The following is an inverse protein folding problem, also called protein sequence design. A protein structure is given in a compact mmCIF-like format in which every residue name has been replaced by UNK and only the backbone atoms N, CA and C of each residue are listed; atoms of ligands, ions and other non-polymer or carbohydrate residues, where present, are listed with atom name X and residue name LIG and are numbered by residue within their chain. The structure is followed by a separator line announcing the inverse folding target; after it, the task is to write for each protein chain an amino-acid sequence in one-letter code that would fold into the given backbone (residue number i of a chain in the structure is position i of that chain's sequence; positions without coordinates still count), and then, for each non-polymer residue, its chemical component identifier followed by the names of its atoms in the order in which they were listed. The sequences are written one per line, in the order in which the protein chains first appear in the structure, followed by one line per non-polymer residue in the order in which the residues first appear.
data_IF_140871915203
#
_entry.id   IF_140871915203
#
_cell.length_a   1.000
_cell.length_b   1.000
_cell.length_c   1.000
_cell.angle_alpha   90.00
_cell.angle_beta   90.00
_cell.angle_gamma   90.00
#
_symmetry.space_group_name_H-M   'P 1'
#
loop_
_entity.id
_entity.type
_entity.pdbx_description
1 polymer ?
#
# COMPACT_ATOMS: atom_id res chain seq x y z
N UNK A 1 -10.96 -17.59 48.62
CA UNK A 1 -11.13 -16.16 48.21
C UNK A 1 -10.81 -15.52 47.08
N UNK A 2 -11.09 -15.69 45.57
CA UNK A 2 -11.61 -15.15 44.97
C UNK A 2 -11.88 -13.95 44.94
N UNK A 3 -11.68 -12.92 44.65
CA UNK A 3 -12.20 -11.85 43.82
C UNK A 3 -11.87 -11.64 42.82
N UNK A 4 -12.83 -12.20 41.45
CA UNK A 4 -12.83 -11.83 40.20
C UNK A 4 -12.58 -10.26 40.42
N UNK A 5 -12.25 -9.57 39.05
CA UNK A 5 -12.17 -8.50 38.33
C UNK A 5 -13.96 -8.19 38.29
N UNK A 6 -14.66 -7.43 38.82
CA UNK A 6 -16.30 -7.04 38.60
C UNK A 6 -16.51 -6.83 37.42
N UNK A 7 -17.40 -6.64 36.64
CA UNK A 7 -17.89 -6.15 35.06
C UNK A 7 -18.33 -4.89 36.11
N UNK A 8 -17.65 -3.76 36.18
CA UNK A 8 -18.48 -2.38 35.48
C UNK A 8 -18.71 -2.60 34.24
N UNK A 9 -19.82 -2.93 33.69
CA UNK A 9 -20.21 -2.25 32.20
C UNK A 9 -20.38 -1.10 32.05
N UNK A 10 -19.08 -0.98 31.88
CA UNK A 10 -19.39 0.62 31.20
C UNK A 10 -20.18 0.39 29.90
N UNK A 11 -21.20 0.47 29.69
CA UNK A 11 -23.01 0.09 29.26
C UNK A 11 -22.76 1.87 28.51
N UNK A 12 -21.60 2.17 27.77
CA UNK A 12 -21.54 3.14 26.44
C UNK A 12 -20.58 2.67 25.42
N UNK A 13 -21.57 1.64 24.56
CA UNK A 13 -21.29 1.10 23.90
C UNK A 13 -22.32 1.65 22.26
N UNK A 14 -21.49 3.35 22.29
CA UNK A 14 -21.86 3.58 20.77
C UNK A 14 -20.29 3.82 20.28
N UNK A 15 -19.96 2.45 19.54
CA UNK A 15 -19.92 1.98 18.19
C UNK A 15 -19.46 3.56 17.52
N UNK A 16 -18.38 3.08 16.24
CA UNK A 16 -18.10 4.30 15.86
C UNK A 16 -16.82 4.88 16.42
N UNK A 17 -15.39 4.75 15.89
CA UNK A 17 -13.89 5.24 16.37
C UNK A 17 -12.87 4.03 16.41
N UNK A 18 -13.01 3.68 14.95
CA UNK A 18 -11.44 2.64 14.72
C UNK A 18 -10.50 3.82 15.05
N UNK A 19 -9.54 3.85 16.16
CA UNK A 19 -8.96 3.92 16.25
C UNK A 19 -7.49 3.53 15.08
N UNK A 20 -7.15 4.92 14.40
CA UNK A 20 -5.67 4.76 13.26
C UNK A 20 -6.20 5.14 11.80
N UNK A 21 -7.45 4.79 11.79
CA UNK A 21 -8.15 4.96 10.32
C UNK A 21 -8.51 7.00 9.97
N UNK A 22 -8.06 7.23 8.67
CA UNK A 22 -8.62 8.86 8.67
C UNK A 22 -10.41 8.94 8.20
N UNK A 23 -10.32 7.72 8.21
CA UNK A 23 -12.39 7.87 7.46
C UNK A 23 -12.78 6.63 8.20
N UNK A 24 -13.86 6.38 8.68
CA UNK A 24 -14.48 4.82 9.03
C UNK A 24 -15.47 4.90 8.34
N UNK A 25 -15.86 3.78 8.00
CA UNK A 25 -16.72 2.84 6.87
C UNK A 25 -17.95 3.64 6.80
N UNK A 26 -18.25 4.32 7.42
CA UNK A 26 -19.75 5.28 7.22
C UNK A 26 -18.98 6.49 6.93
N UNK A 27 -18.14 7.05 6.63
CA UNK A 27 -17.23 8.16 5.70
C UNK A 27 -17.27 8.16 4.84
N UNK A 28 -17.31 6.71 3.99
CA UNK A 28 -17.04 6.38 2.61
C UNK A 28 -18.02 6.06 2.01
N UNK A 29 -18.27 6.07 0.48
CA UNK A 29 -19.84 5.21 -0.49
C UNK A 29 -19.43 3.75 0.07
N UNK A 30 -20.37 3.17 -0.76
CA UNK A 30 -20.44 2.09 -1.34
C UNK A 30 -18.62 1.39 -2.12
N UNK A 31 -18.33 2.28 -2.58
CA UNK A 31 -17.32 2.20 -3.50
C UNK A 31 -16.16 3.04 -2.94
N UNK A 32 -16.09 3.15 -1.61
CA UNK A 32 -14.96 4.15 -0.65
C UNK A 32 -14.56 5.55 -1.14
N UNK A 33 -15.89 6.03 -1.84
CA UNK A 33 -15.34 7.57 -2.36
C UNK A 33 -15.96 8.70 -1.40
N UNK A 34 -15.49 9.52 -1.05
CA UNK A 34 -16.59 10.88 -0.73
C UNK A 34 -17.20 11.63 -1.53
N UNK A 35 -17.78 11.94 -0.97
CA UNK A 35 -19.46 12.38 -1.78
C UNK A 35 -18.92 14.37 -2.13
N UNK A 36 -17.93 14.99 -1.34
CA UNK A 36 -17.55 16.06 -1.76
C UNK A 36 -16.48 16.15 -2.16
N UNK A 37 -15.67 14.93 -2.39
CA UNK A 37 -14.19 15.53 -2.98
C UNK A 37 -14.07 15.69 -4.43
N UNK A 38 -13.63 16.62 -5.30
CA UNK A 38 -13.34 16.90 -6.74
C UNK A 38 -13.18 15.28 -7.26
N UNK A 39 -13.70 15.52 -8.47
CA UNK A 39 -13.65 13.43 -9.21
C UNK A 39 -12.06 13.62 -9.11
N UNK A 40 -11.45 13.60 -8.51
CA UNK A 40 -9.44 12.95 -8.27
C UNK A 40 -9.62 12.08 -9.28
N UNK A 41 -10.40 10.89 -8.96
CA UNK A 41 -10.10 9.55 -9.30
C UNK A 41 -10.29 9.17 -11.03
N UNK A 42 -10.79 10.24 -11.43
CA UNK A 42 -11.01 10.30 -13.06
C UNK A 42 -9.89 11.03 -14.34
N UNK A 43 -9.02 11.37 -13.30
CA UNK A 43 -7.72 12.24 -13.91
C UNK A 43 -6.62 10.76 -14.05
N UNK A 44 -6.11 10.82 -15.30
CA UNK A 44 -5.06 10.27 -15.53
C UNK A 44 -3.98 10.12 -14.84
N UNK A 45 -3.64 9.27 -13.80
CA UNK A 45 -2.19 9.39 -13.70
C UNK A 45 -1.36 9.38 -13.84
N UNK A 46 -0.62 10.88 -14.62
CA UNK A 46 0.25 10.57 -15.74
C UNK A 46 1.68 10.32 -14.97
N UNK A 47 2.20 9.02 -15.32
CA UNK A 47 3.43 8.44 -14.82
C UNK A 47 4.69 10.12 -14.62
N UNK A 48 5.19 10.22 -13.69
CA UNK A 48 6.56 11.11 -13.77
C UNK A 48 7.67 10.33 -14.75
N UNK A 49 8.18 11.47 -14.91
CA UNK A 49 9.65 11.13 -15.70
C UNK A 49 10.61 10.22 -14.74
N UNK A 50 11.05 9.11 -14.78
CA UNK A 50 12.10 8.16 -13.80
C UNK A 50 13.35 9.01 -13.45
N UNK A 51 13.57 9.19 -12.40
CA UNK A 51 14.89 10.41 -11.65
C UNK A 51 15.99 9.08 -12.14
N UNK A 52 16.93 9.48 -12.55
CA UNK A 52 18.25 8.53 -12.92
C UNK A 52 18.40 7.86 -12.25
N UNK A 53 18.87 7.64 -10.79
CA UNK A 53 18.64 6.90 -9.96
C UNK A 53 17.93 5.36 -9.86
N UNK A 54 16.56 6.24 -10.35
CA UNK A 54 15.48 4.21 -10.39
C UNK A 54 15.75 3.99 -11.69
N UNK A 55 15.98 4.92 -13.03
CA UNK A 55 17.48 4.01 -14.04
C UNK A 55 18.34 3.60 -14.06
N UNK A 56 18.77 4.13 -12.92
CA UNK A 56 20.35 3.52 -13.13
C UNK A 56 20.22 1.72 -12.11
N UNK A 57 18.98 1.76 -11.21
CA UNK A 57 18.67 0.74 -10.54
C UNK A 57 18.18 -0.71 -11.82
N UNK A 58 17.31 0.01 -12.30
CA UNK A 58 16.61 -0.71 -13.18
C UNK A 58 17.65 -1.43 -14.31
N UNK A 59 18.70 -0.13 -15.23
CA UNK A 59 20.02 -1.24 -15.90
C UNK A 59 20.40 -2.15 -15.27
N UNK A 60 21.22 -1.75 -13.93
CA UNK A 60 21.78 -2.86 -13.17
C UNK A 60 21.32 -4.56 -13.21
N UNK A 61 19.91 -4.15 -12.45
CA UNK A 61 19.07 -5.32 -12.70
C UNK A 61 19.27 -5.61 -14.55
N UNK A 62 18.92 -5.38 -15.42
CA UNK A 62 18.68 -5.39 -15.97
C UNK A 62 20.29 -6.19 -17.26
N UNK A 63 21.96 -5.65 -16.43
CA UNK A 63 22.85 -6.14 -16.75
C UNK A 63 23.15 -7.52 -15.83
N UNK A 64 22.52 -7.38 -14.47
CA UNK A 64 22.99 -8.47 -14.24
C UNK A 64 22.27 -9.86 -14.46
N UNK A 65 20.69 -9.82 -14.95
CA UNK A 65 19.88 -11.01 -15.42
C UNK A 65 20.47 -11.05 -16.84
N UNK A 66 20.69 -10.23 -17.77
CA UNK A 66 21.31 -10.82 -19.26
C UNK A 66 22.70 -11.16 -18.72
N UNK A 67 23.82 -11.14 -18.03
CA UNK A 67 24.87 -11.84 -17.13
C UNK A 67 24.23 -12.99 -16.95
N UNK A 68 23.72 -13.10 -16.48
CA UNK A 68 23.50 -14.75 -15.79
C UNK A 68 23.21 -15.61 -17.29
N UNK A 69 21.85 -14.84 -17.50
CA UNK A 69 21.59 -15.73 -19.31
C UNK A 69 22.51 -16.07 -20.03
N UNK A 70 23.86 -14.83 -20.41
CA UNK A 70 24.92 -15.19 -20.75
C UNK A 70 25.59 -16.28 -20.45
N UNK A 71 26.61 -16.08 -19.25
CA UNK A 71 27.34 -16.94 -18.38
C UNK A 71 26.26 -18.33 -18.18
N UNK A 72 24.87 -18.43 -18.06
CA UNK A 72 24.52 -20.05 -17.91
C UNK A 72 23.84 -20.64 -19.34
N UNK A 73 23.54 -20.17 -20.14
CA UNK A 73 22.99 -20.58 -21.38
C UNK A 73 24.23 -21.01 -22.08
N UNK A 74 25.28 -20.11 -22.32
CA UNK A 74 25.95 -19.74 -23.46
C UNK A 74 27.53 -20.00 -22.90
N UNK A 75 27.91 -21.35 -21.80
CA UNK A 75 29.30 -21.56 -21.47
C UNK A 75 30.85 -21.57 -22.43
N UNK A 76 31.48 -20.41 -22.22
CA UNK A 76 32.12 -20.65 -23.50
C UNK A 76 32.51 -19.08 -23.80
N UNK A 77 31.01 -17.80 -23.50
CA UNK A 77 31.01 -16.80 -24.21
C UNK A 77 31.96 -15.73 -23.65
N UNK A 78 32.66 -16.04 -22.98
CA UNK A 78 34.19 -15.47 -22.12
C UNK A 78 35.59 -16.38 -22.15
#
# INVERSE_FOLDING_TARGET
MSRAPSPEADDDRDADGDGEWRFGVDDVGPDGIIDDEPEIEQLPIEPESPRAENVAFVLIGVLLAVGLIVVTVFPGAF
#
